data_IF_220879134006
#
_entry.id   IF_220879134006
#
_cell.length_a   1.000
_cell.length_b   1.000
_cell.length_c   1.000
_cell.angle_alpha   90.00
_cell.angle_beta   90.00
_cell.angle_gamma   90.00
#
_symmetry.space_group_name_H-M   'P 1'
#
loop_
_entity.id
_entity.type
_entity.pdbx_description
1 polymer ?
#
# COMPACT_ATOMS: atom_id res chain seq x y z
N UNK A 1 -16.61 32.73 -13.49
CA UNK A 1 -16.01 31.25 -13.13
C UNK A 1 -15.97 30.70 -11.42
N UNK A 2 -16.90 30.23 -11.16
CA UNK A 2 -16.96 30.19 -9.69
C UNK A 2 -16.29 28.87 -9.62
N UNK A 3 -15.16 29.16 -8.56
CA UNK A 3 -14.74 28.28 -7.64
C UNK A 3 -15.33 27.41 -6.93
N UNK A 4 -15.65 26.46 -7.54
CA UNK A 4 -16.49 25.09 -6.83
C UNK A 4 -15.58 24.91 -5.49
N UNK A 5 -15.19 24.69 -4.59
CA UNK A 5 -14.75 24.25 -3.65
C UNK A 5 -15.40 22.72 -3.43
N UNK A 6 -13.67 22.01 -3.64
CA UNK A 6 -14.23 20.70 -3.82
C UNK A 6 -13.87 20.45 -2.56
N UNK A 7 -14.72 19.77 -1.81
CA UNK A 7 -15.13 20.23 -0.17
C UNK A 7 -13.97 18.78 0.11
N UNK A 8 -13.15 19.17 1.13
CA UNK A 8 -12.07 17.74 0.93
C UNK A 8 -12.33 16.91 2.11
N UNK A 9 -12.22 15.81 1.19
CA UNK A 9 -13.01 14.55 1.36
C UNK A 9 -12.06 14.14 2.59
N UNK A 10 -12.26 13.64 3.91
CA UNK A 10 -12.02 13.37 5.08
C UNK A 10 -12.06 11.60 4.56
N UNK A 11 -10.91 11.40 5.47
CA UNK A 11 -9.97 10.18 5.85
C UNK A 11 -10.57 9.68 7.05
N UNK A 12 -11.12 8.59 7.25
CA UNK A 12 -10.60 7.89 8.76
C UNK A 12 -10.17 6.69 8.71
N UNK A 13 -9.20 6.14 9.59
CA UNK A 13 -8.66 4.84 9.74
C UNK A 13 -9.79 4.42 10.96
N UNK A 14 -10.11 2.85 10.30
CA UNK A 14 -10.76 2.34 11.60
C UNK A 14 -10.06 0.67 11.16
N UNK A 15 -9.85 0.13 13.22
CA UNK A 15 -9.10 -0.70 13.41
C UNK A 15 -9.70 -2.37 13.31
N UNK A 16 -9.82 -3.15 12.68
CA UNK A 16 -10.39 -4.31 12.97
C UNK A 16 -10.24 -4.73 14.66
N UNK A 17 -11.00 -5.43 15.78
CA UNK A 17 -11.58 -5.29 16.66
C UNK A 17 -10.42 -6.89 17.17
N UNK A 18 -10.19 -7.68 15.97
CA UNK A 18 -9.42 -8.90 15.99
C UNK A 18 -8.95 -9.41 15.02
N UNK A 19 -7.58 -10.37 15.48
CA UNK A 19 -6.63 -10.59 14.09
C UNK A 19 -5.19 -10.51 14.85
N UNK A 20 -4.63 -10.71 13.59
CA UNK A 20 -2.62 -11.11 14.19
C UNK A 20 -2.71 -9.26 14.30
N UNK A 21 -1.49 -9.24 15.17
CA UNK A 21 -1.12 -7.84 15.42
C UNK A 21 -0.29 -7.29 13.69
N UNK A 22 0.07 -7.77 13.00
CA UNK A 22 0.63 -7.41 12.66
C UNK A 22 0.70 -8.15 10.80
N UNK A 23 0.64 -8.12 9.73
CA UNK A 23 0.72 -8.76 8.46
C UNK A 23 2.08 -9.03 8.07
N UNK A 24 2.53 -10.28 8.52
CA UNK A 24 3.96 -11.11 7.57
C UNK A 24 3.71 -11.85 7.56
N UNK A 25 2.63 -13.02 6.78
CA UNK A 25 3.04 -13.80 6.49
C UNK A 25 1.05 -14.67 6.00
N UNK A 26 1.64 -15.16 4.56
CA UNK A 26 0.15 -15.71 4.15
C UNK A 26 -1.21 -16.30 5.50
N UNK A 27 -0.21 -17.11 6.48
CA UNK A 27 -1.44 -17.77 7.62
C UNK A 27 -2.26 -15.92 8.28
N UNK A 28 -0.78 -14.90 8.87
CA UNK A 28 -1.40 -13.62 8.89
C UNK A 28 -3.05 -12.97 8.18
N UNK A 29 -2.25 -12.96 6.96
CA UNK A 29 -3.98 -12.62 5.86
C UNK A 29 -5.09 -13.53 6.08
N UNK A 30 -5.05 -14.79 5.64
CA UNK A 30 -6.26 -15.47 6.27
C UNK A 30 -6.79 -15.55 7.87
N UNK A 31 -6.23 -15.09 8.83
CA UNK A 31 -6.83 -14.62 9.96
C UNK A 31 -7.61 -13.43 10.10
N UNK A 32 -6.60 -12.39 9.09
CA UNK A 32 -7.39 -10.85 9.50
C UNK A 32 -8.21 -10.75 8.31
N UNK A 33 -8.37 -11.68 7.32
CA UNK A 33 -9.79 -11.32 6.36
C UNK A 33 -11.02 -11.17 6.74
N UNK A 34 -11.49 -12.14 7.70
CA UNK A 34 -12.91 -12.21 8.33
C UNK A 34 -13.31 -11.19 8.90
N UNK A 35 -12.40 -10.25 9.78
CA UNK A 35 -12.45 -9.42 10.45
C UNK A 35 -12.17 -8.25 9.45
N UNK A 36 -11.48 -7.84 8.70
CA UNK A 36 -11.98 -6.88 7.43
C UNK A 36 -12.98 -6.80 7.11
N UNK A 37 -13.37 -8.11 6.52
CA UNK A 37 -15.30 -8.20 5.90
C UNK A 37 -16.05 -7.71 6.60
N UNK A 38 -16.03 -8.08 7.87
CA UNK A 38 -17.17 -7.47 8.99
C UNK A 38 -17.23 -6.37 9.41
N UNK A 39 -15.66 -6.03 9.34
CA UNK A 39 -15.52 -4.46 9.50
C UNK A 39 -15.78 -3.76 8.38
N UNK A 40 -15.71 -3.47 7.65
CA UNK A 40 -16.49 -2.86 6.08
C UNK A 40 -17.96 -3.40 5.79
N UNK A 41 -18.32 -4.05 6.68
CA UNK A 41 -19.99 -4.50 6.33
C UNK A 41 -20.81 -3.94 7.30
N UNK A 42 -20.33 -3.86 8.42
CA UNK A 42 -20.63 -2.53 9.49
C UNK A 42 -20.64 -1.08 9.34
N UNK A 43 -19.60 -0.71 8.61
CA UNK A 43 -19.44 0.71 8.27
C UNK A 43 -20.04 0.90 6.58
N UNK A 44 -20.44 0.08 6.05
CA UNK A 44 -20.30 0.50 4.19
C UNK A 44 -21.85 1.57 4.11
N UNK A 45 -22.82 1.60 5.12
CA UNK A 45 -23.69 3.04 4.92
C UNK A 45 -23.00 4.41 5.65
N UNK A 46 -21.66 4.29 6.04
CA UNK A 46 -21.26 5.59 6.76
C UNK A 46 -19.73 6.20 5.67
N UNK A 47 -19.30 5.74 5.07
CA UNK A 47 -18.62 5.50 3.96
C UNK A 47 -18.76 5.54 2.42
N UNK A 48 -18.22 6.47 1.63
CA UNK A 48 -18.29 6.39 -0.06
C UNK A 48 -17.30 5.09 -0.54
N UNK A 49 -15.97 4.81 0.01
CA UNK A 49 -15.49 4.37 0.20
C UNK A 49 -14.31 3.35 0.95
N UNK A 50 -14.11 2.23 0.59
CA UNK A 50 -12.97 1.20 1.36
C UNK A 50 -11.84 1.48 1.02
N UNK A 51 -10.36 1.67 1.81
CA UNK A 51 -9.41 1.39 1.57
C UNK A 51 -8.34 0.38 2.30
N UNK A 52 -7.92 -0.49 1.89
CA UNK A 52 -7.40 -1.76 2.70
C UNK A 52 -6.01 -1.03 3.17
N UNK A 53 -6.32 -1.09 4.41
CA UNK A 53 -4.93 -0.60 5.02
C UNK A 53 -3.50 -1.54 5.34
N UNK A 54 -3.65 -2.52 3.87
CA UNK A 54 -2.22 -3.66 4.30
C UNK A 54 -1.86 -3.26 2.40
N UNK A 55 -0.57 -3.59 2.59
CA UNK A 55 0.50 -3.38 1.73
C UNK A 55 0.02 -5.00 0.41
N UNK A 56 -0.21 -5.60 1.37
CA UNK A 56 -0.55 -7.35 0.39
C UNK A 56 -2.43 -7.21 -0.19
N UNK A 57 -2.82 -5.97 0.06
CA UNK A 57 -4.43 -6.06 -0.65
C UNK A 57 -5.11 -7.25 -0.09
N UNK A 58 -4.95 -7.37 1.08
CA UNK A 58 -5.35 -8.61 1.78
C UNK A 58 -6.92 -8.52 1.85
N UNK A 59 -7.63 -9.47 1.44
CA UNK A 59 -8.96 -9.43 0.98
C UNK A 59 -10.22 -8.94 0.59
N UNK A 60 -8.93 -8.06 -0.70
CA UNK A 60 -9.72 -7.01 -1.63
C UNK A 60 -10.81 -7.88 -2.05
N UNK A 61 -10.95 -8.71 -2.62
CA UNK A 61 -12.08 -10.10 -3.49
C UNK A 61 -12.82 -10.18 -2.60
N UNK A 62 -12.95 -10.44 -1.57
CA UNK A 62 -13.96 -10.81 -0.26
C UNK A 62 -14.94 -9.54 0.30
N UNK A 63 -13.98 -8.45 0.37
CA UNK A 63 -14.30 -7.41 0.63
C UNK A 63 -15.07 -7.05 -0.22
N UNK A 64 -14.37 -6.26 -1.65
CA UNK A 64 -15.95 -6.53 -3.15
C UNK A 64 -17.19 -6.97 -2.91
N UNK A 65 -16.84 -8.49 -2.69
CA UNK A 65 -18.13 -8.99 -2.82
C UNK A 65 -19.21 -9.08 -1.63
N UNK A 66 -18.80 -8.55 -0.43
CA UNK A 66 -19.43 -7.87 0.44
C UNK A 66 -20.11 -6.94 1.09
N UNK A 67 -19.18 -6.03 0.27
CA UNK A 67 -20.42 -4.42 0.04
C UNK A 67 -20.19 -3.95 -1.13
N UNK A 68 -20.94 -2.89 -1.45
CA UNK A 68 -21.00 -2.37 -2.56
C UNK A 68 -20.52 -0.83 -3.22
N UNK A 69 -19.96 -0.10 -2.05
CA UNK A 69 -19.18 0.89 -2.32
C UNK A 69 -17.66 0.56 -2.73
N UNK A 70 -16.78 1.09 -3.75
CA UNK A 70 -15.26 0.97 -3.92
C UNK A 70 -14.74 0.51 -3.08
N UNK A 71 -13.90 -0.52 -2.94
CA UNK A 71 -13.21 -1.12 -1.98
C UNK A 71 -11.18 -0.71 -3.28
N UNK A 72 -10.41 -0.10 -2.55
CA UNK A 72 -9.22 -0.01 -3.13
C UNK A 72 -8.14 -0.24 -2.42
N UNK A 73 -6.94 -1.08 -2.98
CA UNK A 73 -6.06 -1.40 -2.52
C UNK A 73 -4.75 -1.31 -2.67
N UNK A 74 -3.36 -0.73 -2.04
CA UNK A 74 -2.64 -0.26 -2.15
C UNK A 74 -1.61 -0.52 -3.07
N UNK A 75 -1.26 -1.97 -3.34
CA UNK A 75 -0.80 -2.71 -4.05
C UNK A 75 -0.68 -2.21 -6.00
N UNK A 76 -2.31 -2.20 -6.11
CA UNK A 76 -3.24 -2.08 -7.44
C UNK A 76 -2.85 -0.90 -7.77
N UNK A 77 -2.81 0.20 -6.72
CA UNK A 77 -2.87 1.48 -7.04
C UNK A 77 -1.86 2.12 -6.97
N UNK A 78 -0.62 1.79 -6.33
CA UNK A 78 0.49 2.39 -5.96
C UNK A 78 1.59 1.95 -7.92
N UNK A 79 1.41 0.37 -7.81
CA UNK A 79 1.57 -0.15 -9.30
C UNK A 79 1.11 0.67 -10.63
N UNK A 80 -0.29 1.02 -10.90
CA UNK A 80 -1.25 1.82 -11.61
C UNK A 80 -0.20 3.14 -11.66
N UNK A 81 -0.33 4.18 -10.35
CA UNK A 81 -0.02 5.47 -10.44
C UNK A 81 1.53 5.17 -10.84
N UNK A 82 2.79 4.20 -10.44
CA UNK A 82 4.31 4.20 -11.38
C UNK A 82 3.84 4.27 -12.57
N UNK A 83 3.26 3.35 -13.29
CA UNK A 83 3.63 2.95 -14.88
C UNK A 83 2.71 3.91 -15.30
N UNK A 84 2.10 4.96 -14.73
CA UNK A 84 1.76 5.88 -15.43
C UNK A 84 2.92 6.94 -15.97
N UNK A 85 4.17 7.10 -15.72
CA UNK A 85 4.97 8.09 -15.75
C UNK A 85 6.56 7.27 -16.03
N UNK A 86 6.93 6.11 -15.41
CA UNK A 86 7.47 5.48 -15.96
C UNK A 86 8.15 4.61 -16.63
N UNK A 87 8.40 3.61 -17.23
CA UNK A 87 8.89 2.52 -18.09
C UNK A 87 8.82 1.37 -16.94
N UNK A 88 10.10 1.65 -16.01
CA UNK A 88 10.30 0.88 -15.01
C UNK A 88 10.25 0.89 -13.42
N UNK A 89 9.61 0.24 -12.58
CA UNK A 89 9.73 0.69 -10.99
C UNK A 89 10.08 -0.47 -10.16
N UNK A 90 10.50 -0.30 -9.08
CA UNK A 90 11.13 -1.23 -8.16
C UNK A 90 9.87 -1.27 -6.94
N UNK A 91 9.89 -2.40 -5.94
CA UNK A 91 9.71 -2.34 -4.75
C UNK A 91 10.26 -2.76 -3.85
N UNK A 92 10.53 -2.46 -2.88
CA UNK A 92 11.14 -2.47 -1.14
C UNK A 92 10.30 -2.66 -0.25
N UNK A 93 10.46 -4.22 0.09
CA UNK A 93 9.45 -4.53 1.05
C UNK A 93 10.23 -4.76 2.26
N UNK A 94 9.05 -6.01 3.07
CA UNK A 94 10.05 -6.41 4.46
C UNK A 94 11.03 -7.01 4.78
N UNK A 95 10.14 -7.97 3.64
CA UNK A 95 11.09 -9.77 3.88
C UNK A 95 10.27 -10.13 2.78
N UNK A 96 11.32 -10.97 2.14
CA UNK A 96 11.52 -11.46 1.04
C UNK A 96 10.55 -13.18 0.59
N UNK A 97 9.73 -13.46 2.14
CA UNK A 97 8.51 -14.44 2.22
C UNK A 97 7.41 -13.75 1.22
N UNK A 98 7.26 -12.25 1.51
CA UNK A 98 5.91 -11.87 0.16
C UNK A 98 6.11 -11.34 -0.87
N UNK A 99 7.73 -11.47 -1.38
CA UNK A 99 8.03 -11.62 -2.95
C UNK A 99 6.98 -11.69 -4.04
N UNK A 100 6.85 -13.41 -4.12
CA UNK A 100 5.97 -14.21 -4.64
C UNK A 100 4.46 -13.21 -5.35
N UNK A 101 4.29 -12.78 -3.64
CA UNK A 101 3.00 -12.39 -3.66
C UNK A 101 2.95 -11.04 -4.64
N UNK A 102 3.70 -10.39 -4.44
CA UNK A 102 3.57 -9.12 -5.11
C UNK A 102 4.13 -9.37 -6.73
N UNK A 103 4.69 -10.12 -7.18
CA UNK A 103 5.01 -10.56 -8.53
C UNK A 103 3.58 -10.96 -9.14
N UNK A 104 3.39 -11.94 -8.91
CA UNK A 104 1.60 -12.46 -8.76
C UNK A 104 0.67 -11.24 -8.87
N UNK A 105 0.63 -10.22 -8.21
CA UNK A 105 -0.42 -9.04 -8.21
C UNK A 105 0.02 -8.03 -9.35
N UNK A 106 1.05 -8.16 -9.66
CA UNK A 106 1.76 -7.45 -11.12
C UNK A 106 1.40 -8.24 -12.83
N UNK A 107 1.79 -9.48 -12.22
CA UNK A 107 1.46 -10.22 -13.74
C UNK A 107 -0.42 -10.01 -13.61
N UNK A 108 -1.26 -10.14 -12.45
CA UNK A 108 -2.27 -10.21 -12.72
C UNK A 108 -3.23 -8.78 -13.46
N UNK A 109 -2.70 -7.65 -13.37
CA UNK A 109 -3.08 -6.25 -13.58
C UNK A 109 -1.93 -6.02 -14.62
N UNK A 110 -1.17 -6.78 -15.62
CA UNK A 110 -0.54 -6.49 -16.54
C UNK A 110 0.97 -5.60 -16.64
N UNK A 111 1.26 -5.54 -15.24
CA UNK A 111 2.49 -4.96 -15.00
C UNK A 111 3.89 -5.38 -14.59
N UNK A 112 3.71 -6.72 -15.07
CA UNK A 112 4.81 -7.51 -14.79
C UNK A 112 6.33 -7.41 -15.33
N UNK A 113 6.16 -6.94 -16.40
CA UNK A 113 7.44 -6.18 -17.44
C UNK A 113 8.15 -4.98 -16.97
N UNK A 114 7.05 -3.93 -16.27
CA UNK A 114 7.61 -2.59 -15.65
C UNK A 114 7.99 -2.74 -14.15
N UNK A 115 7.39 -3.93 -13.36
CA UNK A 115 7.92 -4.11 -12.12
C UNK A 115 9.56 -4.95 -12.18
N UNK A 116 10.85 -4.61 -12.58
CA UNK A 116 11.71 -4.75 -12.77
C UNK A 116 12.65 -5.32 -11.71
N UNK A 117 12.51 -4.72 -10.54
CA UNK A 117 13.01 -5.13 -9.07
C UNK A 117 12.20 -5.38 -7.90
N UNK A 118 12.08 -6.48 -7.06
CA UNK A 118 12.03 -6.70 -6.33
C UNK A 118 12.74 -7.18 -4.87
N UNK A 119 12.69 -6.15 -4.39
CA UNK A 119 14.05 -6.54 -2.74
C UNK A 119 13.19 -6.14 -2.07
N UNK A 120 13.90 -7.11 -0.43
CA UNK A 120 13.45 -6.99 0.61
C UNK A 120 14.88 -6.36 1.78
N UNK A 121 14.06 -5.53 2.41
CA UNK A 121 14.72 -4.46 3.71
C UNK A 121 14.77 -5.68 5.15
N UNK A 122 14.38 -6.77 4.96
CA UNK A 122 14.53 -7.60 6.33
C UNK A 122 14.06 -6.96 7.51
N UNK A 123 12.99 -6.10 7.79
CA UNK A 123 12.51 -5.12 8.86
C UNK A 123 11.70 -5.50 8.84
N UNK A 124 11.03 -6.30 10.21
CA UNK A 124 9.61 -6.23 10.95
C UNK A 124 9.22 -5.41 10.77
N UNK A 125 7.42 -5.18 10.48
CA UNK A 125 6.32 -4.43 10.54
C UNK A 125 6.96 -3.49 12.12
N UNK A 126 7.24 -4.18 13.42
CA UNK A 126 7.13 -3.54 14.59
C UNK A 126 8.28 -3.07 15.07
N UNK A 127 9.46 -3.50 14.19
CA UNK A 127 10.82 -2.29 14.28
C UNK A 127 10.18 -1.05 13.25
N UNK A 128 9.70 -0.93 12.21
CA UNK A 128 9.44 0.22 11.64
C UNK A 128 8.35 1.24 12.41
N UNK A 129 7.43 0.48 13.26
CA UNK A 129 7.20 1.41 14.55
C UNK A 129 7.46 1.98 15.83
N UNK A 130 8.63 1.33 16.34
CA UNK A 130 9.16 1.32 17.70
C UNK A 130 10.53 2.29 17.33
N UNK A 131 11.28 1.73 16.24
CA UNK A 131 12.38 1.86 15.75
C UNK A 131 12.96 2.28 14.15
N UNK A 132 12.33 3.83 14.09
CA UNK A 132 11.71 3.95 12.53
C UNK A 132 13.10 4.46 11.77
N UNK A 133 13.99 5.34 12.83
CA UNK A 133 15.33 5.41 12.25
C UNK A 133 16.11 4.01 11.67
N UNK A 134 16.25 3.14 12.65
CA UNK A 134 16.73 2.02 12.37
C UNK A 134 16.44 1.29 11.07
N UNK A 135 14.68 0.96 10.97
CA UNK A 135 14.16 0.98 9.65
C UNK A 135 14.44 1.92 8.40
N UNK A 136 14.50 3.05 8.67
CA UNK A 136 15.09 3.71 7.46
C UNK A 136 16.00 3.37 6.91
N UNK A 137 17.25 3.36 7.96
CA UNK A 137 18.44 2.66 7.64
C UNK A 137 18.75 1.68 6.39
N UNK A 138 17.79 0.74 7.13
CA UNK A 138 18.00 -0.71 6.12
C UNK A 138 17.17 -0.56 5.28
N UNK A 139 16.45 0.33 5.03
CA UNK A 139 15.36 0.62 3.57
C UNK A 139 17.08 1.32 2.34
N UNK A 140 17.21 2.14 3.22
CA UNK A 140 18.45 2.82 2.52
C UNK A 140 19.45 2.42 2.09
N UNK A 141 20.20 1.16 2.96
CA UNK A 141 20.86 0.39 2.22
C UNK A 141 20.70 -0.46 1.36
N UNK A 142 19.21 -0.95 1.21
CA UNK A 142 18.76 -1.88 0.01
C UNK A 142 18.57 -0.92 -1.45
N UNK A 143 17.89 0.66 -1.01
CA UNK A 143 17.59 1.09 -1.85
C UNK A 143 18.88 1.92 -2.77
N UNK A 144 19.90 1.62 -2.12
CA UNK A 144 20.94 2.54 -2.81
C UNK A 144 21.68 1.23 -4.00
N UNK A 145 21.22 0.39 -4.34
CA UNK A 145 21.78 -1.28 -5.16
C UNK A 145 20.87 -1.76 -5.55
N UNK A 146 19.51 -0.76 -6.11
CA UNK A 146 18.29 -0.80 -6.98
C UNK A 146 18.73 0.24 -8.01
N UNK A 147 18.29 -0.21 -9.18
CA UNK A 147 18.53 0.47 -10.64
C UNK A 147 16.99 0.47 -11.19
N UNK A 148 16.11 1.32 -10.61
CA UNK A 148 15.03 1.79 -11.24
C UNK A 148 15.22 2.94 -10.71
N UNK A 149 13.45 3.12 -11.82
CA UNK A 149 13.44 5.12 -12.40
C UNK A 149 12.47 5.94 -11.35
N UNK A 150 11.99 4.54 -10.43
CA UNK A 150 10.69 4.93 -9.60
C UNK A 150 10.61 4.02 -8.62
N UNK A 151 10.81 4.02 -7.51
CA UNK A 151 10.64 2.94 -5.73
C UNK A 151 8.80 3.36 -5.25
N UNK A 152 8.47 2.23 -4.70
CA UNK A 152 7.29 2.15 -4.04
C UNK A 152 8.10 1.47 -2.88
N UNK A 153 7.47 2.04 -1.39
CA UNK A 153 7.68 1.37 -0.30
C UNK A 153 6.74 0.69 -0.21
N UNK A 154 6.91 -1.21 -0.63
CA UNK A 154 6.63 -2.38 -0.47
C UNK A 154 5.67 -2.51 1.00
N UNK A 155 5.60 -1.85 2.15
CA UNK A 155 4.86 -1.83 3.34
C UNK A 155 3.88 0.01 3.94
N UNK A 156 2.41 -0.41 4.19
CA UNK A 156 1.81 0.63 4.69
C UNK A 156 2.69 1.35 6.00
N UNK A 157 3.59 0.46 6.60
CA UNK A 157 4.07 1.70 7.56
C UNK A 157 5.53 2.23 7.28
N UNK A 158 5.56 2.08 6.12
CA UNK A 158 6.78 2.59 5.52
C UNK A 158 6.22 3.93 4.50
N UNK A 159 4.85 3.88 4.22
CA UNK A 159 3.97 4.83 3.47
C UNK A 159 3.74 6.30 4.33
N UNK A 160 3.47 5.37 5.19
CA UNK A 160 3.10 6.44 6.62
C UNK A 160 4.49 7.00 7.25
N UNK A 161 5.34 6.44 7.05
CA UNK A 161 6.51 6.51 7.93
C UNK A 161 6.91 8.00 6.61
N UNK A 162 7.02 7.44 5.93
CA UNK A 162 8.13 8.86 4.58
C UNK A 162 6.44 9.67 4.22
N UNK A 163 5.56 9.67 4.50
CA UNK A 163 4.61 10.66 4.51
C UNK A 163 4.71 11.35 5.51
N UNK A 164 4.73 11.04 6.51
CA UNK A 164 5.31 11.78 7.96
C UNK A 164 6.47 12.80 7.70
N UNK A 165 7.27 11.65 7.26
CA UNK A 165 8.76 12.90 7.11
C UNK A 165 8.90 13.55 6.07
N UNK A 166 7.94 13.44 5.21
CA UNK A 166 8.18 14.20 4.10
C UNK A 166 8.81 13.67 2.90
N UNK A 167 9.37 12.31 2.99
CA UNK A 167 10.18 11.76 2.06
C UNK A 167 9.51 11.47 1.03
N UNK A 168 9.94 12.06 0.17
CA UNK A 168 9.52 11.58 -1.69
C UNK A 168 10.88 11.33 -2.33
N UNK A 169 12.16 11.70 -2.40
CA UNK A 169 13.17 10.23 -3.05
C UNK A 169 13.98 9.83 -1.54
N UNK A 170 14.77 8.15 -1.90
CA UNK A 170 15.35 7.26 -1.19
C UNK A 170 16.58 7.01 -2.04
N UNK A 171 17.94 7.72 -1.87
CA UNK A 171 18.86 7.37 -2.63
C UNK A 171 19.29 7.83 -4.27
N UNK A 172 18.57 8.73 -4.51
CA UNK A 172 18.32 9.59 -5.30
C UNK A 172 17.36 8.89 -6.16
N UNK A 173 16.45 7.98 -5.94
CA UNK A 173 14.99 7.42 -6.78
C UNK A 173 14.42 8.03 -6.03
N UNK A 174 13.00 8.48 -7.04
CA UNK A 174 11.63 8.66 -6.77
C UNK A 174 10.58 7.87 -6.11
N UNK A 175 9.92 8.37 -4.60
CA UNK A 175 9.18 7.68 -4.23
C UNK A 175 7.72 7.36 -5.06
N UNK A 176 6.89 6.76 -5.59
CA UNK A 176 5.56 6.42 -5.65
C UNK A 176 5.23 5.64 -4.51
N UNK A 177 4.66 6.86 -3.33
CA UNK A 177 3.72 6.24 -2.15
C UNK A 177 2.68 5.84 -2.47
N UNK A 178 2.88 4.41 -2.01
CA UNK A 178 1.23 4.18 -1.79
C UNK A 178 -0.05 4.49 -1.14
N UNK A 179 0.47 5.33 0.01
CA UNK A 179 -0.77 5.70 0.99
C UNK A 179 -1.56 7.20 0.20
N UNK A 180 -0.96 7.68 -0.85
CA UNK A 180 -1.04 8.91 -1.79
C UNK A 180 -1.88 8.14 -3.05
N UNK A 181 -0.92 7.24 -3.91
CA UNK A 181 -1.55 6.93 -5.07
C UNK A 181 -3.09 5.77 -4.41
N UNK A 182 -3.22 5.58 -3.27
CA UNK A 182 -4.39 5.19 -3.19
C UNK A 182 -5.53 5.71 -2.56
N UNK A 183 -5.25 6.71 -1.50
CA UNK A 183 -6.43 8.01 -1.47
C UNK A 183 -6.68 8.70 -2.71
N UNK A 184 -5.88 9.26 -3.69
CA UNK A 184 -6.05 10.16 -4.88
C UNK A 184 -7.10 8.98 -5.61
N UNK A 185 -7.18 7.50 -5.96
CA UNK A 185 -7.74 6.66 -6.69
C UNK A 185 -8.96 6.46 -5.98
N UNK A 186 -8.96 6.49 -4.38
CA UNK A 186 -10.38 6.83 -4.11
C UNK A 186 -10.98 8.04 -4.36
N UNK A 187 -10.66 9.04 -4.13
CA UNK A 187 -11.10 10.43 -4.58
C UNK A 187 -11.62 10.76 -5.65
N UNK A 188 -11.03 9.98 -6.75
CA UNK A 188 -11.27 9.69 -8.56
C UNK A 188 -12.73 9.12 -8.20
N UNK A 189 -13.00 7.76 -7.91
CA UNK A 189 -14.15 7.11 -7.63
C UNK A 189 -15.15 7.64 -7.04
N UNK A 190 -15.40 8.64 -6.12
CA UNK A 190 -16.59 9.27 -5.21
C UNK A 190 -16.66 10.26 -6.12
N UNK A 191 -17.94 10.78 -6.30
CA UNK A 191 -18.54 11.98 -7.10
C UNK A 191 -18.79 13.13 -5.74
#
# INVERSE_FOLDING_TARGET
MNSSSVDSNRVEVQDVEAGPETIESTEDEERAVPHLVKLAKKFEVNYDAFIIGCYSDLGIQETRKAVTVPVIGPVRASFAAASVFTDSFGLLTINEDVLPGFERKAAEIGLREQLTELRAAEVPVKTIIENPDQAMHSFKEVAVSMEVETLIPGCMSFSFLFAERGIDEVAGIPIVNPLFSTIRIAESLIL
#
